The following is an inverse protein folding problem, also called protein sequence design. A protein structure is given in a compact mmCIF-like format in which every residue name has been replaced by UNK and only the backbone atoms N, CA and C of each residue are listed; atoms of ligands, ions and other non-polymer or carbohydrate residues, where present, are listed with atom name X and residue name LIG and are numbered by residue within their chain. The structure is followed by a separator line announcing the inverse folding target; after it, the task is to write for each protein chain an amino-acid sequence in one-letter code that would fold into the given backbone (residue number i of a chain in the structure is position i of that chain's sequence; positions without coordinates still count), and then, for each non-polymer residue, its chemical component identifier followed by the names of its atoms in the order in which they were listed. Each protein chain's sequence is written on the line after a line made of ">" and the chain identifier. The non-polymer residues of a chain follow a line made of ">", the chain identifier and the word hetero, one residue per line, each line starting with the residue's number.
data_IF_116724828261
#
_entry.id   IF_116724828261
#
_cell.length_a   1.000
_cell.length_b   1.000
_cell.length_c   1.000
_cell.angle_alpha   90.00
_cell.angle_beta   90.00
_cell.angle_gamma   90.00
#
_symmetry.space_group_name_H-M   'P 1'
#
loop_
_entity.id
_entity.type
_entity.pdbx_description
1 polymer ?
#
# COMPACT_ATOMS: atom_id res chain seq x y z
N UNK A 1 -3.05 -9.06 -1.14
CA UNK A 1 -1.40 -8.27 -0.71
C UNK A 1 -0.20 -9.11 -1.01
N UNK A 2 0.19 -9.95 -0.48
CA UNK A 2 1.53 -10.61 -0.53
C UNK A 2 1.97 -10.32 -2.02
N UNK A 3 1.47 -10.94 -3.12
CA UNK A 3 1.61 -10.87 -4.08
C UNK A 3 1.46 -9.31 -4.79
N UNK A 4 0.85 -8.71 -4.50
CA UNK A 4 0.91 -6.85 -4.65
C UNK A 4 2.23 -6.57 -4.48
N UNK A 5 2.38 -7.07 -3.64
CA UNK A 5 3.51 -6.08 -2.46
C UNK A 5 4.70 -6.51 -2.96
N UNK A 6 5.00 -7.76 -3.52
CA UNK A 6 6.17 -7.94 -3.85
C UNK A 6 6.59 -8.35 -4.94
N UNK A 7 5.39 -8.28 -6.30
CA UNK A 7 5.58 -8.46 -7.71
C UNK A 7 5.30 -6.92 -8.27
N UNK A 8 4.27 -6.78 -7.94
CA UNK A 8 4.25 -5.22 -8.47
C UNK A 8 4.73 -3.97 -7.90
N UNK A 9 4.43 -3.92 -6.60
CA UNK A 9 5.01 -2.52 -6.05
C UNK A 9 6.27 -2.69 -5.81
N UNK A 10 7.28 -3.24 -5.06
CA UNK A 10 8.57 -3.83 -4.55
C UNK A 10 9.32 -3.11 -5.28
N UNK A 11 9.47 -3.87 -6.78
CA UNK A 11 10.22 -3.77 -7.80
C UNK A 11 10.29 -2.32 -8.08
N UNK A 12 9.94 -1.71 -8.16
CA UNK A 12 9.69 0.50 -8.36
C UNK A 12 9.59 0.57 -7.04
N UNK A 13 9.84 0.61 -5.76
CA UNK A 13 10.53 1.04 -4.56
C UNK A 13 12.34 0.65 -4.84
N UNK A 14 12.36 -0.40 -4.79
CA UNK A 14 13.83 -1.02 -4.65
C UNK A 14 14.19 -0.96 -5.73
N UNK A 15 13.98 -0.71 -7.30
CA UNK A 15 14.54 -1.08 -8.18
C UNK A 15 15.33 -2.56 -8.18
N UNK A 16 16.06 -2.54 -9.50
CA UNK A 16 17.04 -3.70 -9.58
C UNK A 16 17.78 -4.03 -8.62
N UNK A 17 18.35 -3.37 -8.51
CA UNK A 17 19.79 -3.26 -6.83
C UNK A 17 19.22 -4.04 -5.79
N UNK A 18 17.80 -3.03 -5.31
CA UNK A 18 17.27 -3.80 -3.94
C UNK A 18 16.83 -5.19 -4.34
N UNK A 19 16.14 -5.24 -5.58
CA UNK A 19 15.45 -6.62 -5.41
C UNK A 19 16.74 -7.45 -5.79
N UNK A 20 17.82 -7.59 -6.05
CA UNK A 20 18.83 -8.46 -6.10
C UNK A 20 19.05 -8.42 -4.40
N UNK A 21 19.50 -7.52 -3.69
CA UNK A 21 19.20 -7.55 -2.34
C UNK A 21 18.03 -8.49 -1.70
N UNK A 22 16.93 -8.14 -1.78
CA UNK A 22 15.60 -9.21 -1.73
C UNK A 22 15.54 -10.69 -1.89
N UNK A 23 15.85 -10.54 -3.43
CA UNK A 23 16.10 -12.07 -4.03
C UNK A 23 14.73 -12.59 -4.27
N UNK A 24 15.26 -13.96 -4.81
CA UNK A 24 14.15 -14.92 -4.69
C UNK A 24 13.59 -15.53 -3.67
N UNK A 25 12.59 -16.21 -3.66
CA UNK A 25 11.86 -17.04 -2.51
C UNK A 25 12.61 -18.55 -2.30
N UNK A 26 12.70 -18.43 -1.45
CA UNK A 26 13.87 -20.13 -1.24
C UNK A 26 12.91 -20.88 -0.36
N UNK A 27 11.77 -20.91 -0.03
CA UNK A 27 11.17 -21.52 1.43
C UNK A 27 11.17 -20.91 2.64
N UNK A 28 9.98 -21.26 3.23
CA UNK A 28 10.35 -21.30 4.76
C UNK A 28 11.36 -21.54 5.57
N UNK A 29 11.83 -20.54 6.25
CA UNK A 29 12.98 -20.55 7.65
C UNK A 29 12.41 -20.74 8.84
N UNK A 30 12.43 -21.14 9.79
CA UNK A 30 11.52 -21.18 10.93
C UNK A 30 12.43 -20.95 11.77
N UNK A 31 13.79 -20.77 11.81
CA UNK A 31 14.35 -19.66 12.21
C UNK A 31 14.89 -18.51 12.05
N UNK A 32 14.23 -17.94 11.14
CA UNK A 32 14.85 -16.83 10.88
C UNK A 32 13.80 -15.88 11.52
N UNK A 33 14.55 -14.62 12.53
CA UNK A 33 13.78 -13.78 12.78
C UNK A 33 12.66 -12.75 12.60
N UNK A 34 12.09 -12.98 11.90
CA UNK A 34 10.75 -12.29 11.35
C UNK A 34 10.50 -10.93 12.11
N UNK A 35 10.81 -10.66 13.13
CA UNK A 35 9.98 -9.07 13.62
C UNK A 35 10.81 -8.26 12.95
N UNK A 36 9.83 -7.21 13.06
CA UNK A 36 9.80 -5.73 12.44
C UNK A 36 10.64 -4.95 13.08
N UNK A 37 12.02 -4.61 11.85
CA UNK A 37 13.65 -4.03 13.33
C UNK A 37 13.23 -2.38 13.12
N UNK A 38 13.67 -1.91 14.24
CA UNK A 38 13.87 -0.65 14.91
C UNK A 38 13.70 0.38 13.59
N UNK A 39 15.05 0.24 12.60
CA UNK A 39 15.61 0.60 11.60
C UNK A 39 14.21 0.94 10.44
N UNK A 40 13.84 0.10 10.13
CA UNK A 40 12.33 0.00 8.91
C UNK A 40 11.62 0.46 9.69
N UNK A 41 10.76 0.10 10.79
CA UNK A 41 9.99 0.90 11.31
C UNK A 41 9.75 2.17 11.46
N UNK A 42 10.94 2.62 12.52
CA UNK A 42 11.11 4.16 12.27
C UNK A 42 11.69 4.87 11.75
N UNK A 43 12.59 4.73 10.62
CA UNK A 43 13.41 5.43 9.67
C UNK A 43 12.67 5.33 8.06
N UNK A 44 13.71 3.74 7.27
CA UNK A 44 13.48 3.32 6.29
C UNK A 44 12.34 3.74 5.54
N UNK A 45 10.81 3.14 6.73
CA UNK A 45 9.88 2.78 5.79
C UNK A 45 9.49 4.41 5.74
N UNK A 46 9.82 5.43 6.18
CA UNK A 46 9.07 6.64 6.14
C UNK A 46 9.55 7.38 5.22
N UNK A 47 10.33 6.37 4.16
CA UNK A 47 10.45 7.15 2.69
C UNK A 47 9.35 8.09 2.39
N UNK A 48 8.33 7.14 1.92
CA UNK A 48 7.28 7.39 1.64
C UNK A 48 6.69 9.23 1.72
N UNK A 49 6.61 9.72 3.21
CA UNK A 49 6.53 10.99 3.26
C UNK A 49 6.96 12.25 2.09
N UNK A 50 8.04 11.76 1.50
CA UNK A 50 8.62 12.79 0.21
C UNK A 50 7.82 12.47 -0.85
N UNK A 51 7.38 10.94 -0.88
CA UNK A 51 6.23 10.78 -2.31
C UNK A 51 4.68 11.37 -2.09
N UNK A 52 4.67 11.90 -0.36
CA UNK A 52 3.32 12.45 -0.74
C UNK A 52 2.76 13.85 -1.60
N UNK A 53 1.93 13.69 -1.77
CA UNK A 53 1.22 15.05 -2.89
C UNK A 53 0.60 16.22 -2.21
N UNK A 54 0.99 17.20 -2.09
CA UNK A 54 0.41 18.43 -0.93
C UNK A 54 -1.21 19.19 -1.27
N UNK A 55 -1.72 17.77 -2.58
CA UNK A 55 -3.35 18.03 -2.60
C UNK A 55 -3.52 16.24 -2.85
N UNK A 56 -4.80 16.27 -2.27
CA UNK A 56 -5.49 14.78 -2.91
C UNK A 56 -6.30 14.87 -3.83
N UNK A 57 -6.36 14.24 -4.97
CA UNK A 57 -6.63 14.74 -6.38
C UNK A 57 -7.85 13.79 -6.39
N UNK A 58 -9.07 14.40 -6.68
CA UNK A 58 -10.17 13.89 -6.80
C UNK A 58 -10.74 13.75 -8.17
N UNK A 59 -10.93 12.71 -9.34
CA UNK A 59 -11.45 12.43 -10.64
C UNK A 59 -12.37 12.37 -11.16
N UNK A 60 -13.28 13.06 -12.10
CA UNK A 60 -14.46 11.93 -12.71
C UNK A 60 -13.92 11.09 -13.12
N UNK A 61 -14.67 10.37 -14.09
CA UNK A 61 -14.92 9.31 -15.20
C UNK A 61 -14.20 10.03 -16.24
N UNK A 62 -13.99 10.76 -16.48
CA UNK A 62 -13.13 11.41 -17.63
C UNK A 62 -11.64 11.51 -17.15
N UNK A 63 -11.30 11.19 -16.13
CA UNK A 63 -10.04 11.57 -15.23
C UNK A 63 -9.83 13.36 -14.89
N UNK A 64 -11.34 14.03 -15.08
CA UNK A 64 -10.45 15.79 -15.10
C UNK A 64 -11.50 16.21 -13.50
N UNK A 65 -10.64 17.10 -13.09
CA UNK A 65 -11.13 17.21 -11.46
C UNK A 65 -12.93 17.07 -11.33
N UNK A 66 -13.99 16.55 -10.09
CA UNK A 66 -14.87 16.85 -9.59
C UNK A 66 -15.18 17.99 -9.09
N UNK A 67 -16.57 18.37 -9.16
CA UNK A 67 -17.06 19.70 -8.82
C UNK A 67 -16.64 20.13 -7.56
N UNK A 68 -16.79 18.99 -6.65
CA UNK A 68 -16.27 19.51 -5.58
C UNK A 68 -14.52 20.12 -5.49
N UNK A 69 -13.83 19.67 -6.69
CA UNK A 69 -12.68 19.92 -6.34
C UNK A 69 -11.44 19.26 -6.14
N UNK A 70 -10.40 19.21 -5.88
CA UNK A 70 -9.49 19.01 -5.32
C UNK A 70 -9.00 19.40 -3.82
N UNK A 71 -8.20 18.35 -2.81
CA UNK A 71 -8.35 19.02 -1.03
C UNK A 71 -6.97 19.26 -1.10
N UNK A 72 -6.32 20.46 -0.32
CA UNK A 72 -5.24 20.45 0.10
C UNK A 72 -4.96 19.55 1.47
N UNK A 73 -4.18 18.64 1.63
CA UNK A 73 -3.83 17.53 2.19
C UNK A 73 -3.81 18.05 3.75
N UNK A 74 -3.72 19.35 4.10
CA UNK A 74 -3.91 19.63 5.96
C UNK A 74 -5.61 19.31 5.99
N UNK A 75 -6.84 19.90 4.72
CA UNK A 75 -8.20 19.51 5.29
C UNK A 75 -8.25 18.30 4.98
N UNK A 76 -7.27 17.32 4.73
CA UNK A 76 -7.78 15.66 4.75
C UNK A 76 -7.89 15.33 5.61
N UNK A 77 -6.71 15.31 6.75
CA UNK A 77 -6.72 14.68 7.74
C UNK A 77 -7.63 14.84 8.50
N UNK A 78 -8.26 13.69 9.44
CA UNK A 78 -9.45 13.47 10.16
C UNK A 78 -10.85 13.56 9.63
N UNK A 79 -10.70 14.05 8.34
CA UNK A 79 -12.29 14.52 7.72
C UNK A 79 -12.95 13.57 6.71
N UNK A 80 -13.56 12.30 7.65
CA UNK A 80 -14.18 11.22 6.88
C UNK A 80 -15.45 11.39 6.75
N UNK A 81 -15.98 12.60 6.42
CA UNK A 81 -17.28 13.22 6.20
C UNK A 81 -17.03 13.47 4.34
N UNK A 82 -16.27 13.64 3.90
CA UNK A 82 -16.06 14.22 2.67
C UNK A 82 -15.87 12.56 1.85
N UNK A 83 -15.77 11.54 2.57
CA UNK A 83 -16.43 10.15 1.54
C UNK A 83 -17.62 10.04 1.54
N UNK A 84 -18.43 10.30 2.41
CA UNK A 84 -20.13 10.30 2.67
C UNK A 84 -20.53 11.45 1.71
N UNK A 85 -20.41 12.39 2.02
CA UNK A 85 -20.87 13.57 1.38
C UNK A 85 -20.19 14.62 -0.11
N UNK A 86 -19.10 14.29 -0.33
CA UNK A 86 -18.25 14.69 -1.61
C UNK A 86 -17.60 13.48 -2.26
N UNK A 87 -18.53 12.58 -2.64
CA UNK A 87 -18.52 12.37 -4.26
C UNK A 87 -18.12 10.77 -3.83
N UNK A 88 -17.69 10.21 -2.88
CA UNK A 88 -17.62 9.06 -2.01
C UNK A 88 -15.96 8.48 -2.80
N UNK A 89 -15.82 7.49 -2.79
CA UNK A 89 -13.90 6.81 -2.83
C UNK A 89 -13.90 6.82 -3.95
N UNK A 90 -14.62 6.53 -4.86
CA UNK A 90 -14.12 6.52 -6.08
C UNK A 90 -13.09 7.96 -7.01
N UNK A 91 -13.43 9.24 -6.91
CA UNK A 91 -13.02 9.79 -7.40
C UNK A 91 -11.21 10.16 -6.57
N UNK A 92 -11.03 9.67 -5.58
CA UNK A 92 -10.40 9.66 -4.72
C UNK A 92 -8.96 8.44 -5.58
N UNK A 93 -9.53 7.06 -5.63
CA UNK A 93 -9.08 6.72 -6.29
C UNK A 93 -8.64 6.66 -7.69
N UNK A 94 -9.68 7.56 -8.55
CA UNK A 94 -8.84 7.88 -10.23
C UNK A 94 -7.80 8.64 -9.76
N UNK A 95 -7.97 9.37 -8.17
CA UNK A 95 -6.66 10.35 -8.47
C UNK A 95 -5.36 9.55 -8.01
N UNK A 96 -5.48 8.92 -6.92
CA UNK A 96 -4.53 7.46 -6.75
C UNK A 96 -3.71 6.91 -7.65
N UNK A 97 -4.66 6.48 -8.71
CA UNK A 97 -3.94 6.08 -9.95
C UNK A 97 -3.57 6.77 -11.29
N UNK A 98 -4.50 7.99 -11.02
CA UNK A 98 -4.22 8.71 -12.40
C UNK A 98 -3.32 9.95 -12.12
N UNK A 99 -3.08 10.20 -11.06
CA UNK A 99 -1.56 11.34 -10.94
C UNK A 99 -0.59 10.62 -10.10
N UNK A 100 0.72 11.60 -10.79
CA UNK A 100 1.71 11.37 -10.22
C UNK A 100 1.96 11.54 -9.15
N UNK A 101 2.31 10.46 -8.11
CA UNK A 101 3.04 10.82 -6.48
C UNK A 101 4.16 12.20 -6.66
N UNK A 102 4.50 13.05 -5.99
CA UNK A 102 5.35 13.75 -5.44
C UNK A 102 7.13 13.58 -5.92
N UNK A 103 7.40 14.05 -6.67
CA UNK A 103 8.92 13.55 -7.09
C UNK A 103 10.03 13.31 -5.49
N UNK A 104 10.62 12.80 -5.45
CA UNK A 104 12.08 13.07 -4.39
C UNK A 104 13.18 13.62 -4.62
N UNK A 105 13.29 13.59 -6.24
CA UNK A 105 14.47 14.56 -6.90
C UNK A 105 14.76 16.16 -6.46
N UNK A 106 13.54 16.46 -5.82
CA UNK A 106 13.25 17.60 -6.14
C UNK A 106 14.58 17.96 -4.47
N UNK A 107 15.32 18.42 -4.27
CA UNK A 107 16.47 18.77 -3.52
C UNK A 107 16.30 19.63 -2.53
N UNK A 108 15.13 21.05 -3.12
CA UNK A 108 14.85 22.17 -2.48
C UNK A 108 13.81 21.73 -1.54
N UNK A 109 12.65 20.81 -1.37
CA UNK A 109 11.25 20.65 -1.19
C UNK A 109 11.14 18.98 -0.95
N UNK A 110 12.54 18.32 -0.19
CA UNK A 110 11.94 16.62 0.27
C UNK A 110 11.17 16.55 0.64
N UNK A 111 9.74 17.12 1.08
CA UNK A 111 8.62 17.16 2.01
C UNK A 111 8.25 18.51 2.12
N UNK A 112 6.98 18.20 1.42
CA UNK A 112 6.22 19.25 0.54
C UNK A 112 5.70 20.48 2.24
N UNK A 113 5.47 21.55 2.00
CA UNK A 113 4.95 22.27 3.29
C UNK A 113 3.44 21.79 3.90
N UNK A 114 2.49 21.28 3.07
CA UNK A 114 1.25 20.69 4.05
C UNK A 114 1.63 19.61 4.89
N UNK A 115 3.00 19.54 4.90
CA UNK A 115 3.28 18.04 6.04
C UNK A 115 4.80 19.07 7.04
N UNK A 116 5.37 20.18 6.61
CA UNK A 116 6.08 20.55 7.31
C UNK A 116 5.60 21.61 8.53
N UNK A 117 4.94 22.45 7.51
CA UNK A 117 3.87 23.73 8.23
C UNK A 117 2.65 23.33 8.57
N UNK A 118 1.65 22.56 7.99
CA UNK A 118 0.54 22.32 8.42
C UNK A 118 -0.03 20.69 8.95
N UNK A 119 0.98 20.00 9.47
CA UNK A 119 0.54 18.85 9.92
C UNK A 119 -0.37 18.53 10.99
N UNK A 120 -1.56 18.23 10.14
CA UNK A 120 -2.87 18.03 11.37
C UNK A 120 -3.30 19.53 11.81
N UNK A 121 -3.37 20.71 11.31
CA UNK A 121 -3.88 22.29 11.64
C UNK A 121 -5.06 22.23 11.78
N UNK A 122 -5.92 21.03 11.75
CA UNK A 122 -7.47 20.94 11.99
C UNK A 122 -7.73 20.20 12.99
N UNK A 123 -6.92 19.38 13.60
CA UNK A 123 -6.99 18.19 14.37
C UNK A 123 -6.11 18.69 15.80
N UNK A 124 -4.80 19.21 15.58
CA UNK A 124 -4.39 20.14 16.80
C UNK A 124 -4.42 21.63 16.60
N UNK A 125 -3.91 21.58 18.22
CA UNK A 125 -4.27 23.59 18.63
C UNK A 125 -2.70 24.30 17.50
N UNK A 126 -1.57 23.55 17.42
CA UNK A 126 -0.67 23.46 17.23
C UNK A 126 -0.41 22.49 15.76
N UNK A 127 0.08 23.51 14.60
CA UNK A 127 0.20 22.86 13.64
C UNK A 127 1.63 21.73 13.64
N UNK A 128 1.93 21.07 13.33
CA UNK A 128 3.30 19.90 13.36
C UNK A 128 3.58 20.04 11.97
N UNK A 129 5.29 19.56 12.65
CA UNK A 129 6.28 19.43 11.47
C UNK A 129 6.58 18.00 11.30
N UNK A 130 6.06 17.66 10.35
CA UNK A 130 6.52 15.96 10.00
C UNK A 130 8.05 15.59 9.97
N UNK A 131 9.04 16.52 9.30
CA UNK A 131 10.06 16.74 8.82
C UNK A 131 10.81 16.57 10.01
N UNK A 132 10.88 18.04 11.17
CA UNK A 132 11.34 17.82 12.36
C UNK A 132 10.86 16.61 13.41
N UNK A 133 9.68 15.82 13.27
CA UNK A 133 9.47 14.95 14.47
C UNK A 133 9.90 13.45 13.48
N UNK A 134 9.96 13.43 12.07
CA UNK A 134 10.83 12.14 11.96
C UNK A 134 12.73 12.15 12.06
N UNK A 135 12.85 13.38 12.25
CA UNK A 135 14.52 13.66 12.52
C UNK A 135 14.88 13.28 14.45
N UNK A 136 13.32 14.08 14.84
CA UNK A 136 13.13 13.91 16.38
C UNK A 136 13.03 12.22 16.85
N UNK A 137 12.40 11.95 16.16
CA UNK A 137 12.06 10.37 16.03
C UNK A 137 13.51 9.72 15.78
N UNK A 138 14.00 10.21 14.27
CA UNK A 138 15.24 8.95 14.47
C UNK A 138 16.25 9.40 15.28
N UNK A 139 16.96 10.79 16.04
CA UNK A 139 17.36 10.93 17.37
C UNK A 139 16.64 10.14 18.35
N UNK A 140 15.67 9.88 18.77
CA UNK A 140 15.03 8.81 19.74
C UNK A 140 15.60 7.62 19.73
N UNK A 141 15.48 7.37 18.40
CA UNK A 141 16.32 5.45 18.10
C UNK A 141 16.93 5.24 17.22
N UNK A 142 18.25 6.23 17.87
CA UNK A 142 19.92 6.51 17.01
C UNK A 142 20.16 6.23 15.33
N UNK A 143 18.81 6.99 14.78
CA UNK A 143 19.09 6.71 13.49
C UNK A 143 18.73 7.81 12.53
N UNK A 144 19.71 8.45 12.69
CA UNK A 144 19.34 10.34 11.57
C UNK A 144 19.84 9.85 10.37
N UNK A 145 19.27 10.36 9.46
CA UNK A 145 19.68 10.56 8.21
C UNK A 145 19.18 10.20 6.84
N UNK A 146 18.71 9.01 6.87
CA UNK A 146 18.97 8.07 6.15
C UNK A 146 17.82 8.49 4.91
N UNK A 147 17.08 9.43 5.24
CA UNK A 147 16.08 10.02 3.99
C UNK A 147 16.71 11.00 2.62
N UNK A 148 18.31 11.65 3.69
CA UNK A 148 19.19 12.43 3.04
C UNK A 148 19.83 11.96 1.76
N UNK A 149 19.87 10.65 1.80
CA UNK A 149 20.73 9.50 0.81
C UNK A 149 20.37 10.07 -0.76
N UNK A 150 21.36 10.15 -1.51
CA UNK A 150 20.94 10.29 -3.02
C UNK A 150 20.55 8.50 -3.59
N UNK A 151 20.01 8.76 -4.32
CA UNK A 151 18.72 7.82 -4.97
C UNK A 151 19.48 7.03 -5.55
N UNK A 152 19.35 5.67 -5.23
CA UNK A 152 20.46 4.85 -6.56
C UNK A 152 18.99 4.39 -7.95
N UNK A 153 20.01 4.81 -8.81
CA UNK A 153 19.14 4.51 -10.41
C UNK A 153 18.40 3.37 -10.03
N UNK A 154 17.16 4.03 -10.69
CA UNK A 154 16.02 2.99 -10.67
C UNK A 154 14.82 2.53 -9.68
N UNK A 155 15.51 2.96 -8.78
CA UNK A 155 14.97 2.91 -7.25
C UNK A 155 15.01 3.89 -6.50
N UNK A 156 13.42 4.29 -5.47
CA UNK A 156 12.75 5.67 -4.91
C UNK A 156 13.66 6.03 -3.73
N UNK A 157 14.85 5.18 -3.64
CA UNK A 157 15.63 4.87 -2.06
C UNK A 157 17.00 5.03 -2.07
N UNK A 158 17.37 5.42 -1.33
CA UNK A 158 18.82 4.97 -1.13
C UNK A 158 19.72 4.19 -0.73
N UNK A 159 21.28 3.93 -0.29
CA UNK A 159 21.32 2.65 -0.27
C UNK A 159 21.30 1.94 0.66
N UNK A 160 21.33 2.60 1.85
CA UNK A 160 20.92 1.91 3.28
C UNK A 160 19.55 2.19 3.38
N UNK A 161 18.75 2.44 3.26
CA UNK A 161 17.10 2.52 2.95
C UNK A 161 16.78 1.01 1.97
N UNK A 162 17.58 1.33 0.81
CA UNK A 162 17.03 0.20 -0.26
C UNK A 162 17.50 -1.18 0.69
N UNK A 163 18.51 -1.31 1.40
CA UNK A 163 19.00 -2.40 1.86
C UNK A 163 18.60 -2.47 3.31
N UNK A 164 17.88 -2.03 3.88
CA UNK A 164 17.20 -1.88 5.41
C UNK A 164 15.42 -2.59 5.04
N UNK A 165 15.14 -1.79 3.60
CA UNK A 165 13.64 -2.56 3.38
C UNK A 165 13.65 -4.12 2.61
N UNK A 166 14.71 -4.22 1.86
CA UNK A 166 14.75 -5.25 1.14
C UNK A 166 15.06 -6.42 1.82
N UNK A 167 16.08 -6.51 2.93
CA UNK A 167 16.41 -7.29 4.36
C UNK A 167 15.30 -7.36 5.29
N UNK A 168 14.13 -6.47 5.25
CA UNK A 168 13.61 -6.45 6.33
C UNK A 168 11.91 -7.34 5.26
N UNK A 169 12.07 -6.91 4.51
CA UNK A 169 10.88 -8.31 2.88
C UNK A 169 11.30 -9.43 2.62
N UNK A 170 12.69 -9.45 2.77
CA UNK A 170 13.57 -11.17 2.85
C UNK A 170 12.63 -11.78 4.25
N UNK A 171 13.21 -11.12 5.24
CA UNK A 171 13.23 -11.95 6.50
C UNK A 171 12.41 -11.62 6.61
N UNK A 172 11.01 -11.64 6.14
CA UNK A 172 8.83 -11.46 6.28
C UNK A 172 8.89 -12.08 5.46
N UNK A 173 9.02 -12.20 4.22
CA UNK A 173 8.85 -13.49 3.33
C UNK A 173 9.19 -15.13 3.79
N UNK A 174 10.32 -14.76 4.77
CA UNK A 174 11.46 -16.04 5.14
C UNK A 174 10.35 -16.88 6.24
N UNK A 175 10.23 -15.70 6.94
CA UNK A 175 10.14 -16.08 8.10
C UNK A 175 8.10 -16.32 8.20
N UNK A 176 7.41 -16.28 7.35
CA UNK A 176 6.48 -16.05 7.33
C UNK A 176 5.63 -17.94 6.93
N UNK A 177 5.48 -18.48 7.55
CA UNK A 177 4.36 -20.18 7.65
C UNK A 177 3.68 -19.79 6.26
N UNK A 178 2.76 -18.82 6.40
CA UNK A 178 1.71 -18.76 5.54
C UNK A 178 2.17 -17.99 4.40
N UNK A 179 3.10 -18.00 3.91
CA UNK A 179 3.70 -17.34 2.63
C UNK A 179 2.72 -18.21 1.21
N UNK A 180 2.18 -17.06 0.24
CA UNK A 180 1.18 -17.67 -0.07
C UNK A 180 1.74 -18.36 -1.68
N UNK A 181 3.25 -18.56 -1.57
CA UNK A 181 4.03 -19.37 -2.16
C UNK A 181 4.46 -20.25 -1.79
N UNK A 182 4.38 -20.92 -0.20
CA UNK A 182 4.69 -22.07 0.54
C UNK A 182 3.95 -23.13 -0.17
N UNK A 183 4.49 -24.46 -0.22
CA UNK A 183 3.81 -25.08 -1.03
C UNK A 183 2.74 -26.15 0.05
N UNK A 184 2.63 -26.11 1.07
CA UNK A 184 1.41 -26.34 1.75
C UNK A 184 0.29 -25.10 2.23
N UNK A 185 0.42 -23.80 1.83
CA UNK A 185 -0.81 -22.55 1.68
C UNK A 185 -1.76 -22.86 0.28
N UNK A 186 -1.55 -23.17 -0.48
CA UNK A 186 -2.30 -23.24 -1.63
C UNK A 186 -2.02 -24.24 -2.76
N UNK A 187 -3.39 -24.82 -3.42
CA UNK A 187 -2.96 -25.58 -4.11
C UNK A 187 -2.48 -24.73 -5.11
N UNK A 188 -2.16 -25.83 -6.08
CA UNK A 188 -1.20 -25.31 -7.62
C UNK A 188 -1.96 -24.23 -8.27
N UNK A 189 -3.36 -25.10 -8.77
CA UNK A 189 -4.99 -24.13 -9.30
C UNK A 189 -4.83 -22.96 -8.54
N UNK A 190 -5.19 -23.23 -7.33
CA UNK A 190 -5.21 -21.64 -6.69
C UNK A 190 -3.92 -20.84 -6.85
N UNK A 191 -2.90 -21.05 -6.55
CA UNK A 191 -1.27 -19.95 -6.71
C UNK A 191 -1.68 -19.93 -8.40
N UNK A 192 -1.97 -20.57 -9.29
CA UNK A 192 -2.20 -19.89 -10.80
C UNK A 192 -3.23 -18.41 -10.80
N UNK A 193 -4.33 -19.35 -9.90
CA UNK A 193 -5.00 -17.93 -9.97
C UNK A 193 -4.83 -16.59 -9.35
N UNK A 194 -3.96 -16.96 -7.92
CA UNK A 194 -3.79 -15.82 -7.07
C UNK A 194 -2.98 -14.54 -7.87
N UNK A 195 -1.76 -15.41 -8.77
CA UNK A 195 -0.75 -14.67 -9.41
C UNK A 195 -1.37 -14.41 -10.92
N UNK A 196 -2.59 -14.43 -11.44
CA UNK A 196 -3.20 -13.75 -12.40
C UNK A 196 -3.66 -12.12 -11.77
N UNK A 197 -3.79 -12.05 -10.27
CA UNK A 197 -4.35 -10.98 -9.69
C UNK A 197 -3.51 -9.93 -9.56
N UNK A 198 -3.95 -8.54 -9.69
CA UNK A 198 -2.76 -7.31 -9.97
C UNK A 198 -3.84 -6.13 -8.95
N UNK A 199 -3.06 -4.70 -8.81
CA UNK A 199 -4.09 -3.55 -7.54
C UNK A 199 -5.25 -3.10 -8.82
N UNK A 200 -4.77 -3.70 -10.48
CA UNK A 200 -5.46 -2.82 -11.17
C UNK A 200 -7.20 -4.21 -11.40
N UNK A 201 -6.82 -5.22 -11.03
CA UNK A 201 -8.21 -5.98 -10.61
C UNK A 201 -9.07 -5.81 -9.30
N UNK A 202 -8.43 -5.46 -8.53
CA UNK A 202 -8.81 -5.07 -7.13
C UNK A 202 -9.65 -4.06 -7.40
N UNK A 203 -9.14 -2.86 -8.08
CA UNK A 203 -10.05 -1.42 -8.30
C UNK A 203 -11.06 -1.53 -9.23
N UNK A 204 -10.69 -2.49 -10.29
CA UNK A 204 -12.25 -2.67 -11.23
C UNK A 204 -12.87 -3.72 -10.45
N UNK A 205 -13.02 -4.82 -9.74
CA UNK A 205 -14.13 -5.52 -9.07
C UNK A 205 -14.53 -4.61 -7.46
N UNK A 206 -13.86 -3.66 -7.10
CA UNK A 206 -14.35 -3.07 -6.09
C UNK A 206 -14.54 -1.50 -6.36
N UNK A 207 -14.40 -1.12 -7.37
CA UNK A 207 -14.96 0.47 -7.47
C UNK A 207 -16.24 0.55 -7.96
N UNK A 208 -17.10 1.20 -7.61
CA UNK A 208 -18.29 1.10 -8.05
C UNK A 208 -18.86 2.28 -9.33
N UNK A 209 -17.48 3.05 -10.00
CA UNK A 209 -17.99 3.58 -11.33
C UNK A 209 -16.26 3.92 -11.91
N UNK A 210 -15.51 2.86 -11.47
CA UNK A 210 -14.87 2.66 -12.22
C UNK A 210 -14.34 1.64 -13.37
N UNK A 211 -14.38 2.26 -14.36
CA UNK A 211 -14.38 1.13 -15.78
C UNK A 211 -13.54 1.16 -16.26
N UNK A 212 -12.00 2.34 -16.45
CA UNK A 212 -11.37 2.20 -17.29
C UNK A 212 -9.82 2.32 -15.73
N UNK A 213 -8.94 1.81 -16.02
CA UNK A 213 -7.72 1.65 -15.33
C UNK A 213 -6.63 1.45 -16.11
N UNK A 214 -5.33 1.35 -15.61
CA UNK A 214 -4.00 0.96 -16.32
C UNK A 214 -4.20 -0.06 -16.00
N UNK A 215 -2.93 -0.91 -17.00
CA UNK A 215 -2.69 -2.67 -16.91
C UNK A 215 -1.77 -2.62 -15.08
N UNK A 216 -1.08 -1.38 -15.19
CA UNK A 216 -0.31 -1.24 -14.16
C UNK A 216 0.43 0.52 -13.04
N UNK A 217 -1.17 -0.23 -12.35
CA UNK A 217 -1.74 1.16 -11.75
C UNK A 217 -0.79 2.27 -10.84
N UNK A 218 0.64 1.22 -10.14
CA UNK A 218 1.77 1.87 -10.28
C UNK A 218 2.87 2.89 -10.85
N UNK A 219 2.13 3.07 -12.35
CA UNK A 219 2.67 3.73 -13.18
C UNK A 219 1.98 4.75 -13.64
N UNK A 220 2.50 5.64 -13.88
CA UNK A 220 1.27 6.90 -14.47
C UNK A 220 1.22 6.61 -15.97
N UNK A 221 0.62 6.57 -16.42
CA UNK A 221 -0.21 6.70 -17.82
C UNK A 221 -1.16 7.96 -18.56
N UNK A 222 -1.09 8.64 -19.58
CA UNK A 222 -1.96 9.74 -19.89
C UNK A 222 -3.17 9.34 -20.83
N UNK A 223 -4.23 10.28 -19.58
CA UNK A 223 -5.51 9.54 -19.91
C UNK A 223 -5.74 10.27 -21.55
N UNK A 224 -6.57 9.43 -22.83
CA UNK A 224 -6.80 8.00 -22.83
C UNK A 224 -6.48 6.89 -23.02
N UNK A 225 -4.60 7.10 -23.54
CA UNK A 225 -3.70 6.41 -23.80
C UNK A 225 -3.24 5.81 -22.44
N UNK A 226 -3.05 4.47 -22.90
CA UNK A 226 -2.78 3.85 -21.52
C UNK A 226 -3.99 3.19 -20.26
N UNK A 227 -4.48 3.64 -20.82
CA UNK A 227 -6.08 2.95 -20.08
C UNK A 227 -7.04 2.10 -20.52
N UNK A 228 -7.32 0.90 -20.18
CA UNK A 228 -8.31 -0.11 -20.67
C UNK A 228 -9.02 -0.49 -20.23
N UNK A 229 -10.75 -1.07 -20.56
CA UNK A 229 -11.43 -0.99 -20.10
C UNK A 229 -10.97 -2.56 -19.13
N UNK A 230 -11.96 -1.97 -17.84
CA UNK A 230 -12.15 -3.58 -16.39
C UNK A 230 -12.48 -4.57 -17.27
N UNK A 231 -13.26 -4.63 -18.46
CA UNK A 231 -13.50 -5.87 -19.00
C UNK A 231 -12.09 -6.88 -19.78
N UNK A 232 -11.39 -5.93 -19.59
CA UNK A 232 -9.62 -6.55 -20.31
C UNK A 232 -9.00 -6.89 -19.34
N UNK A 233 -9.14 -6.69 -17.82
CA UNK A 233 -8.34 -7.29 -16.65
C UNK A 233 -8.63 -8.04 -16.47
N UNK A 234 -7.21 -9.12 -15.91
CA UNK A 234 -7.83 -10.42 -16.07
C UNK A 234 -8.39 -10.72 -14.56
N UNK A 235 -8.98 -11.44 -14.60
CA UNK A 235 -9.59 -11.50 -12.69
C UNK A 235 -9.97 -13.36 -12.81
N UNK A 236 -9.80 -13.60 -10.75
CA UNK A 236 -9.70 -14.95 -10.39
C UNK A 236 -10.73 -15.27 -10.38
N UNK A 237 -10.52 -16.51 -11.06
CA UNK A 237 -11.74 -18.06 -10.91
C UNK A 237 -11.70 -18.67 -9.39
N UNK A 238 -12.24 -18.07 -8.66
CA UNK A 238 -12.84 -18.69 -7.54
C UNK A 238 -13.47 -19.78 -7.35
N UNK A 239 -13.48 -20.37 -8.58
CA UNK A 239 -14.29 -21.88 -8.85
C UNK A 239 -12.68 -22.78 -7.96
N UNK A 240 -11.85 -22.52 -8.27
CA UNK A 240 -10.72 -23.57 -7.83
C UNK A 240 -10.59 -23.31 -6.16
N UNK A 241 -11.57 -22.85 -5.41
CA UNK A 241 -11.53 -22.96 -3.72
C UNK A 241 -12.69 -23.64 -3.50
N UNK A 242 -13.52 -24.22 -4.77
CA UNK A 242 -14.72 -25.08 -4.41
C UNK A 242 -14.18 -26.35 -4.11
N UNK A 243 -14.79 -26.62 -2.31
CA UNK A 243 -15.04 -27.85 -1.97
C UNK A 243 -15.68 -28.76 -2.43
N UNK A 244 -16.01 -29.52 -3.25
CA UNK A 244 -16.94 -30.90 -3.37
C UNK A 244 -16.53 -32.40 -2.71
N UNK A 245 -17.54 -32.54 -1.65
CA UNK A 245 -17.83 -33.61 -0.96
C UNK A 245 -17.89 -35.12 -2.25
N UNK A 246 -17.05 -35.69 -2.11
CA UNK A 246 -17.12 -37.04 -3.06
C UNK A 246 -17.15 -37.29 -4.24
N UNK A 247 -16.18 -35.99 -4.37
CA UNK A 247 -15.94 -36.03 -6.47
C UNK A 247 -17.31 -35.18 -7.32
N UNK A 248 -18.49 -35.77 -6.57
CA UNK A 248 -19.67 -35.25 -7.25
C UNK A 248 -20.07 -33.63 -7.21
N UNK A 249 -19.39 -32.39 -8.07
CA UNK A 249 -20.08 -32.11 -8.00
C UNK A 249 -21.13 -31.38 -8.77
N UNK A 250 -22.77 -32.29 -8.31
CA UNK A 250 -23.84 -32.03 -9.25
C UNK A 250 -24.31 -30.40 -9.47
N UNK A 251 -24.34 -30.21 -10.22
CA UNK A 251 -24.65 -28.83 -10.87
C UNK A 251 -26.05 -29.46 -11.76
N UNK A 252 -27.09 -28.69 -11.59
CA UNK A 252 -27.24 -26.81 -12.03
C UNK A 252 -27.80 -26.05 -11.07
N UNK A 253 -27.36 -26.08 -9.74
CA UNK A 253 -27.68 -25.32 -9.38
C UNK A 253 -27.64 -23.28 -9.54
N UNK A 254 -28.12 -22.99 -9.33
CA UNK A 254 -27.86 -21.47 -9.67
C UNK A 254 -27.77 -20.69 -8.23
N UNK A 255 -26.78 -21.05 -7.78
CA UNK A 255 -26.22 -20.65 -6.23
C UNK A 255 -25.16 -19.49 -7.34
N UNK A 256 -25.06 -18.19 -7.01
CA UNK A 256 -24.88 -16.98 -7.79
C UNK A 256 -23.16 -17.47 -6.86
N UNK A 257 -22.17 -18.01 -7.73
CA UNK A 257 -21.18 -18.37 -7.33
C UNK A 257 -20.57 -16.82 -8.03
N UNK A 258 -20.25 -15.81 -6.53
CA UNK A 258 -19.27 -15.33 -6.46
C UNK A 258 -18.76 -14.06 -7.94
N UNK A 259 -19.18 -14.20 -8.84
CA UNK A 259 -17.95 -13.59 -10.11
C UNK A 259 -19.23 -12.70 -11.12
N UNK A 260 -20.25 -13.59 -11.28
CA UNK A 260 -21.52 -12.86 -12.22
C UNK A 260 -22.39 -12.11 -11.25
N UNK A 261 -22.60 -11.69 -10.08
CA UNK A 261 -24.11 -11.86 -9.48
C UNK A 261 -23.59 -10.78 -8.61
N UNK A 262 -22.34 -9.52 -8.44
CA UNK A 262 -21.81 -8.85 -8.37
C UNK A 262 -22.35 -7.38 -8.56
N UNK A 263 -22.81 -8.04 -10.09
CA UNK A 263 -22.95 -6.71 -11.30
C UNK A 263 -24.51 -6.56 -11.20
N UNK A 264 -25.28 -7.20 -10.76
CA UNK A 264 -27.04 -6.61 -10.74
C UNK A 264 -27.70 -6.50 -9.40
N UNK A 265 -27.08 -6.19 -8.67
CA UNK A 265 -28.09 -5.77 -7.28
C UNK A 265 -26.98 -5.03 -6.42
N UNK A 266 -26.01 -4.08 -7.04
CA UNK A 266 -25.05 -3.24 -5.79
C UNK A 266 -26.64 -2.40 -5.37
N UNK A 267 -26.82 -2.51 -4.15
CA UNK A 267 -27.51 -1.52 -3.23
C UNK A 267 -26.14 -0.52 -3.01
N UNK A 268 -26.40 0.85 -3.84
CA UNK A 268 -26.02 1.67 -2.72
C UNK A 268 -25.87 1.78 -2.10
N UNK A 269 -24.85 1.84 -1.33
CA UNK A 269 -24.24 2.20 0.28
C UNK A 269 -25.09 3.56 1.02
N UNK A 270 -26.04 3.80 1.11
CA UNK A 270 -26.75 4.90 2.27
C UNK A 270 -25.76 4.39 3.40
N UNK A 271 -25.43 5.21 3.87
CA UNK A 271 -25.12 5.08 5.17
C UNK A 271 -25.79 5.89 6.30
N UNK A 272 -26.92 5.47 6.51
CA UNK A 272 -27.69 6.01 8.03
C UNK A 272 -26.38 6.48 8.82
N UNK A 273 -26.74 7.69 9.67
CA UNK A 273 -26.11 8.74 10.29
C UNK A 273 -26.08 7.94 11.55
N UNK A 274 -24.65 7.42 11.62
CA UNK A 274 -24.01 7.20 12.98
C UNK A 274 -23.65 8.36 14.17
N UNK A 275 -24.22 8.13 15.01
CA UNK A 275 -24.03 8.99 16.54
C UNK A 275 -23.17 7.94 17.16
N UNK A 276 -22.02 9.20 17.32
CA UNK A 276 -20.88 8.94 17.76
C UNK A 276 -21.20 9.17 19.16
N UNK A 277 -20.92 8.32 20.28
CA UNK A 277 -20.40 8.58 21.87
C UNK A 277 -20.03 6.93 22.07
N UNK A 278 -18.65 6.63 23.07
CA UNK A 278 -18.62 6.11 23.74
C UNK A 278 -16.98 5.79 23.57
N UNK A 279 -16.17 5.80 24.96
CA UNK A 279 -14.76 5.84 25.16
C UNK A 279 -14.04 4.64 25.00
N UNK A 280 -12.65 5.27 24.73
CA UNK A 280 -11.53 4.58 24.33
C UNK A 280 -10.89 3.69 26.01
N UNK A 281 -10.82 2.52 26.21
CA UNK A 281 -9.79 1.94 27.40
C UNK A 281 -8.46 2.16 26.68
N UNK A 282 -7.75 2.43 28.38
CA UNK A 282 -6.69 2.75 28.66
C UNK A 282 -5.82 1.21 28.32
N UNK A 283 -4.48 1.54 27.70
CA UNK A 283 -3.49 0.44 27.51
C UNK A 283 -2.46 0.04 28.67
N UNK A 284 -2.49 -0.88 29.13
CA UNK A 284 -1.27 -1.15 30.20
C UNK A 284 0.03 -0.97 29.82
N UNK A 285 0.77 -0.48 29.96
CA UNK A 285 2.45 -0.98 29.81
C UNK A 285 3.15 -1.70 30.31
N UNK A 286 3.64 -3.26 29.67
CA UNK A 286 4.51 -4.56 30.67
C UNK A 286 5.88 -4.08 29.68
N UNK A 287 6.92 -3.93 29.85
CA UNK A 287 8.61 -3.97 29.45
C UNK A 287 8.83 -5.60 29.57
N UNK A 288 9.60 -5.50 28.34
CA UNK A 288 10.40 -6.74 27.96
C UNK A 288 11.55 -6.11 27.90
N UNK A 289 12.63 -6.85 28.86
CA UNK A 289 14.51 -6.50 28.44
C UNK A 289 14.71 -7.47 27.59
N UNK A 290 15.63 -7.38 26.23
CA UNK A 290 16.69 -8.15 25.95
C UNK A 290 16.31 -9.29 25.31
N UNK A 291 17.03 -9.11 23.72
CA UNK A 291 18.14 -9.85 23.22
C UNK A 291 18.49 -9.03 22.32
N UNK A 292 20.11 -8.73 21.85
CA UNK A 292 21.02 -8.28 20.91
C UNK A 292 21.47 -9.83 20.41
N UNK A 293 21.37 -9.72 19.67
CA UNK A 293 22.45 -10.40 18.51
C UNK A 293 21.76 -11.39 17.11
N UNK A 294 22.46 -10.64 16.21
CA UNK A 294 23.40 -11.00 15.20
C UNK A 294 23.36 -9.96 14.00
N UNK A 295 24.90 -9.51 13.66
CA UNK A 295 25.23 -8.37 13.28
C UNK A 295 24.95 -8.64 11.46
N UNK A 296 24.36 -7.12 10.89
CA UNK A 296 25.02 -6.72 9.85
C UNK A 296 25.00 -7.22 8.54
N UNK A 297 23.93 -6.67 8.07
CA UNK A 297 23.94 -6.75 6.26
C UNK A 297 23.87 -5.56 5.49
N UNK A 298 23.15 -4.31 6.29
CA UNK A 298 23.15 -3.28 5.99
C UNK A 298 23.99 -1.74 6.83
N UNK A 299 25.47 -1.54 6.63
CA UNK A 299 26.32 -0.85 6.88
C UNK A 299 26.17 0.29 6.30
N UNK A 300 26.16 1.59 7.33
CA UNK A 300 26.19 2.81 6.92
C UNK A 300 27.44 3.19 6.74
N UNK A 301 27.98 3.26 5.48
CA UNK A 301 29.50 3.18 5.65
C UNK A 301 29.72 5.15 5.12
N UNK A 302 30.17 5.51 6.53
CA UNK A 302 30.91 6.96 6.34
C UNK A 302 31.61 7.37 5.88
#
# INVERSE_FOLDING_TARGET
>A
MQHISYNEWLPKILGPQGMALLGSYSGYEPNIDAGIVNAFATAAFRFGHGLINPIIFRLNSSFQPIEQGNIPLHKAFFSPYRLVTEGGVDPILRGLFGRAAKSRDDKHQLINSELTERLFEMAHEIALDLGALNIQRGRDHALPGGLLEELVPGSLLGQTFSCIIAEQFRRTRAGDRFWYESPSTFDHSQLIQIKQTSLASVLCDNGDAIDRVQRDVFLRATYPTGYVACSSIPRMDLRMWKYCEDGHCSSPDRTPTFTNHVQSRRFKRSVDKYNADTEAPETRRNGIQGLVRRKEACYITN
#
